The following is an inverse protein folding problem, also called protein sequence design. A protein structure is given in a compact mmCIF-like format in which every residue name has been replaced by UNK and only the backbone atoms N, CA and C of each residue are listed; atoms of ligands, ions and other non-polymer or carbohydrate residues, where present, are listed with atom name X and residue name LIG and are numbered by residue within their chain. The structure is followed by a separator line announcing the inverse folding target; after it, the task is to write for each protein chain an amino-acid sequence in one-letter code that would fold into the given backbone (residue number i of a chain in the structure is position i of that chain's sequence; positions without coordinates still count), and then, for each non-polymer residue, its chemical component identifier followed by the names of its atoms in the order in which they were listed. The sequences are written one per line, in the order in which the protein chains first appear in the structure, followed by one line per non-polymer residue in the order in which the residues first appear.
data_IF_741047756737
#
_entry.id   IF_741047756737
#
_cell.length_a   1.000
_cell.length_b   1.000
_cell.length_c   1.000
_cell.angle_alpha   90.00
_cell.angle_beta   90.00
_cell.angle_gamma   90.00
#
_symmetry.space_group_name_H-M   'P 1'
#
loop_
_entity.id
_entity.type
_entity.pdbx_description
1 polymer ?
#
# COMPACT_ATOMS: atom_id res chain seq x y z
N UNK A 1 -4.93 -1.83 -12.74
CA UNK A 1 -5.82 0.07 -12.17
C UNK A 1 -5.11 0.19 -10.67
N UNK A 2 -5.01 -0.82 -9.57
CA UNK A 2 -4.28 -0.87 -8.17
C UNK A 2 -2.66 -0.19 -8.14
N UNK A 3 -2.48 -0.98 -9.27
CA UNK A 3 -0.93 -0.32 -9.46
C UNK A 3 -0.23 0.78 -10.03
N UNK A 4 -1.72 1.45 -10.29
CA UNK A 4 -1.70 3.09 -11.31
C UNK A 4 -1.48 3.61 -10.69
N UNK A 5 -2.97 3.63 -9.94
CA UNK A 5 -3.37 4.74 -8.59
C UNK A 5 -2.15 4.98 -7.47
N UNK A 6 -1.48 3.73 -6.86
CA UNK A 6 -0.19 3.67 -5.82
C UNK A 6 0.99 4.17 -6.61
N UNK A 7 0.56 4.24 -7.84
CA UNK A 7 2.30 5.10 -8.87
C UNK A 7 1.98 6.41 -8.61
N UNK A 8 0.63 6.61 -9.20
CA UNK A 8 0.40 7.90 -9.47
C UNK A 8 0.28 9.06 -7.78
N UNK A 9 -0.06 8.14 -6.22
CA UNK A 9 0.04 9.16 -5.23
C UNK A 9 1.16 9.07 -5.00
N UNK A 10 2.23 7.63 -5.60
CA UNK A 10 3.93 8.28 -4.57
C UNK A 10 4.29 9.51 -5.91
N UNK A 11 3.88 9.63 -6.57
CA UNK A 11 4.78 10.70 -8.00
C UNK A 11 3.90 12.00 -7.06
N UNK A 12 2.88 12.02 -6.60
CA UNK A 12 1.83 13.60 -6.54
C UNK A 12 2.83 13.68 -4.84
N UNK A 13 2.83 12.21 -3.98
CA UNK A 13 3.39 12.62 -2.39
C UNK A 13 5.37 13.30 -2.54
N UNK A 14 5.37 12.81 -4.08
CA UNK A 14 6.89 13.32 -3.92
C UNK A 14 7.29 14.30 -4.70
N UNK A 15 6.43 14.61 -5.97
CA UNK A 15 6.09 16.57 -6.34
C UNK A 15 5.80 16.87 -4.60
N UNK A 16 4.82 17.00 -3.86
CA UNK A 16 4.97 17.84 -2.57
C UNK A 16 5.59 18.09 -1.73
N UNK A 17 6.59 16.65 -1.65
CA UNK A 17 7.57 16.66 -0.93
C UNK A 17 8.77 18.04 -1.94
N UNK A 18 8.80 17.86 -2.66
CA UNK A 18 9.99 18.73 -3.53
C UNK A 18 9.17 20.27 -3.27
N UNK A 19 7.75 20.22 -3.59
CA UNK A 19 7.32 21.87 -3.03
C UNK A 19 7.81 22.38 -1.77
N UNK A 20 7.82 21.52 -0.85
CA UNK A 20 8.06 21.70 0.90
C UNK A 20 9.09 22.11 0.96
N UNK A 21 10.79 21.59 0.00
CA UNK A 21 11.56 21.73 0.28
C UNK A 21 12.45 23.04 -0.35
N UNK A 22 11.95 23.59 -1.81
CA UNK A 22 12.35 23.98 -2.36
C UNK A 22 11.82 25.25 -2.43
N UNK A 23 10.61 25.78 -1.74
CA UNK A 23 9.73 27.38 -1.96
C UNK A 23 9.96 27.52 -1.05
N UNK A 24 10.69 29.09 -0.67
CA UNK A 24 10.27 29.99 1.08
C UNK A 24 8.58 30.07 0.28
N UNK A 25 7.68 29.81 1.11
CA UNK A 25 6.88 29.59 1.44
C UNK A 25 5.78 31.26 0.56
N UNK A 26 5.50 31.25 -0.30
CA UNK A 26 4.97 32.14 -0.85
C UNK A 26 3.25 31.85 -0.95
N UNK A 27 2.76 31.14 -1.09
CA UNK A 27 1.57 30.52 -1.34
C UNK A 27 0.92 28.98 -0.52
N UNK A 28 0.70 30.01 0.99
CA UNK A 28 0.54 28.88 1.61
C UNK A 28 -1.33 27.71 1.50
N UNK A 29 -2.18 29.18 0.98
CA UNK A 29 -3.13 28.68 1.18
C UNK A 29 -3.62 27.53 -0.15
N UNK A 30 -2.94 27.65 -1.01
CA UNK A 30 -2.94 26.96 -2.21
C UNK A 30 -2.13 25.24 -1.67
N UNK A 31 -0.91 25.61 -1.06
CA UNK A 31 -0.24 23.94 -0.63
C UNK A 31 -1.04 23.57 0.18
N UNK A 32 -1.28 23.84 1.31
CA UNK A 32 -2.51 23.47 2.14
C UNK A 32 -3.68 22.63 1.68
N UNK A 33 -4.58 23.40 0.77
CA UNK A 33 -5.42 22.51 -0.24
C UNK A 33 -4.70 21.83 -0.80
N UNK A 34 -3.85 21.82 -1.47
CA UNK A 34 -2.90 20.33 -1.96
C UNK A 34 -2.92 19.18 -1.50
N UNK A 35 -2.13 19.38 -0.34
CA UNK A 35 -1.81 18.49 1.25
C UNK A 35 -3.02 17.96 1.63
N UNK A 36 -4.44 18.66 1.88
CA UNK A 36 -5.43 18.69 2.37
C UNK A 36 -6.10 17.37 1.42
N UNK A 37 -6.21 17.75 -0.21
CA UNK A 37 -6.68 17.04 -1.25
C UNK A 37 -5.75 15.68 -1.25
N UNK A 38 -4.51 15.82 -1.73
CA UNK A 38 -3.84 14.15 -1.21
C UNK A 38 -4.27 13.47 0.03
N UNK A 39 -4.42 14.06 1.24
CA UNK A 39 -5.11 13.24 2.40
C UNK A 39 -6.37 12.24 2.40
N UNK A 40 -6.87 12.98 2.08
CA UNK A 40 -8.71 12.78 1.50
C UNK A 40 -8.86 11.81 0.58
N UNK A 41 -7.92 11.89 -0.73
CA UNK A 41 -7.48 11.38 -1.30
C UNK A 41 -6.83 9.98 -1.44
N UNK A 42 -6.24 9.63 -0.37
CA UNK A 42 -5.42 8.94 0.36
C UNK A 42 -6.18 8.01 0.78
N UNK A 43 -6.90 8.41 1.80
CA UNK A 43 -7.90 7.91 2.84
C UNK A 43 -8.87 6.81 1.94
N UNK A 44 -9.80 7.98 1.12
CA UNK A 44 -10.88 7.20 0.03
C UNK A 44 -9.85 5.99 -0.99
N UNK A 45 -8.76 6.04 -1.24
CA UNK A 45 -8.09 4.81 -1.73
C UNK A 45 -8.00 3.89 -0.87
N UNK A 46 -7.59 3.69 0.27
CA UNK A 46 -7.36 2.81 1.38
C UNK A 46 -8.54 2.19 1.25
N UNK A 47 -9.86 3.16 1.85
CA UNK A 47 -10.84 2.56 1.84
C UNK A 47 -11.32 1.86 0.63
N UNK A 48 -10.93 2.12 -0.41
CA UNK A 48 -11.84 1.34 -1.44
C UNK A 48 -11.04 0.26 -2.13
N UNK A 49 -9.49 0.02 -1.90
CA UNK A 49 -8.86 -0.56 -2.08
C UNK A 49 -8.78 -2.01 -0.48
N UNK A 50 -9.39 -1.51 0.41
CA UNK A 50 -9.12 -2.45 1.51
C UNK A 50 -9.87 -3.62 1.24
N UNK A 51 -11.24 -3.49 0.54
CA UNK A 51 -11.82 -4.75 0.15
C UNK A 51 -11.60 -5.81 -0.81
N UNK A 52 -10.47 -4.99 -2.32
CA UNK A 52 -9.80 -5.42 -2.78
C UNK A 52 -8.70 -6.38 -2.20
N UNK A 53 -7.89 -5.68 -1.08
CA UNK A 53 -6.85 -6.39 -0.59
C UNK A 53 -7.04 -7.63 0.39
N UNK A 54 -8.37 -7.70 0.77
CA UNK A 54 -8.75 -8.83 1.85
C UNK A 54 -9.03 -10.01 0.76
N UNK A 55 -10.08 -9.75 -0.62
CA UNK A 55 -10.28 -10.69 -1.22
C UNK A 55 -8.56 -11.44 -1.76
N UNK A 56 -7.91 -10.78 -2.33
CA UNK A 56 -6.53 -10.95 -2.80
C UNK A 56 -6.04 -11.75 -1.62
N UNK A 57 -5.79 -11.42 -0.75
CA UNK A 57 -4.65 -12.01 0.18
C UNK A 57 -5.79 -13.36 1.20
N UNK A 58 -7.20 -13.23 0.99
CA UNK A 58 -7.64 -14.85 0.90
C UNK A 58 -7.53 -15.32 -0.11
N UNK A 59 -8.18 -15.23 -1.20
CA UNK A 59 -7.63 -15.96 -2.57
C UNK A 59 -6.37 -16.35 -2.55
N UNK A 60 -5.49 -16.07 -1.68
CA UNK A 60 -3.76 -16.33 -1.79
C UNK A 60 -3.99 -17.55 -0.74
N UNK A 61 -4.47 -17.40 0.57
CA UNK A 61 -4.04 -17.74 1.36
C UNK A 61 -5.20 -19.43 0.91
N UNK A 62 -6.55 -19.19 0.17
CA UNK A 62 -7.17 -20.47 -0.08
C UNK A 62 -6.60 -21.57 -1.16
N UNK A 63 -5.39 -20.64 -1.88
CA UNK A 63 -4.55 -21.02 -3.12
C UNK A 63 -3.79 -21.78 -2.43
N UNK A 64 -2.46 -21.50 -1.79
CA UNK A 64 -1.48 -21.98 -0.51
C UNK A 64 -2.34 -23.48 0.27
N UNK A 65 -3.27 -23.56 1.09
CA UNK A 65 -3.80 -24.84 1.37
C UNK A 65 -4.19 -25.98 0.83
N UNK A 66 -4.77 -24.99 -1.11
CA UNK A 66 -4.93 -26.17 -2.37
C UNK A 66 -3.30 -26.67 -2.79
N UNK A 67 -2.67 -26.04 -2.46
CA UNK A 67 -1.68 -26.29 -3.48
C UNK A 67 -0.61 -27.24 -2.15
N UNK A 68 -0.64 -27.01 -0.83
CA UNK A 68 -0.28 -27.92 0.13
C UNK A 68 -1.14 -29.68 0.07
N UNK A 69 -2.40 -29.07 -0.12
CA UNK A 69 -3.16 -30.52 -0.41
C UNK A 69 -2.38 -31.30 -1.78
N UNK A 70 -2.36 -30.80 -2.50
CA UNK A 70 -1.79 -31.49 -3.99
C UNK A 70 -0.64 -31.86 -3.83
N UNK A 71 0.58 -30.93 -3.21
CA UNK A 71 1.46 -31.81 -2.79
C UNK A 71 1.35 -33.02 -1.97
N UNK A 72 0.82 -32.88 -0.86
CA UNK A 72 0.91 -33.81 -0.11
C UNK A 72 -0.10 -35.19 -0.52
N UNK A 73 -1.00 -34.84 -1.44
CA UNK A 73 -1.45 -35.95 -2.37
C UNK A 73 -0.63 -36.80 -3.33
N UNK A 74 0.14 -36.10 -4.08
CA UNK A 74 1.23 -36.13 -5.36
C UNK A 74 2.55 -37.20 -4.20
N UNK A 75 2.75 -36.91 -3.20
CA UNK A 75 3.57 -37.26 -2.22
C UNK A 75 2.99 -39.10 -1.72
N UNK A 76 2.13 -38.79 -1.10
CA UNK A 76 0.85 -40.03 -0.97
C UNK A 76 0.86 -41.40 -2.10
N UNK A 77 0.02 -40.97 -3.41
CA UNK A 77 -0.73 -41.39 -4.19
C UNK A 77 -0.23 -41.81 -5.18
N UNK A 78 1.15 -40.65 -5.48
CA UNK A 78 2.24 -41.07 -6.62
C UNK A 78 1.43 -40.69 -8.03
N UNK A 79 -0.17 -40.77 -8.32
CA UNK A 79 -0.71 -40.41 -9.34
C UNK A 79 -1.39 -39.85 -9.40
N UNK A 80 -1.13 -38.19 -9.17
CA UNK A 80 -1.96 -37.17 -8.96
C UNK A 80 -1.31 -36.29 -10.39
N UNK A 81 -1.64 -35.64 -11.51
CA UNK A 81 -1.38 -34.82 -12.21
C UNK A 81 -1.36 -33.48 -12.08
N UNK A 82 -1.48 -33.40 -10.48
CA UNK A 82 -1.68 -31.59 -10.50
C UNK A 82 -0.02 -30.56 -10.72
N UNK A 83 0.34 -30.77 -11.46
CA UNK A 83 1.17 -29.53 -11.97
C UNK A 83 0.87 -28.46 -12.52
N UNK A 84 -0.64 -28.93 -12.66
CA UNK A 84 -1.18 -27.74 -13.37
C UNK A 84 -1.54 -26.37 -12.13
N UNK A 85 -1.15 -26.77 -11.12
CA UNK A 85 -1.77 -25.76 -10.10
C UNK A 85 0.31 -24.84 -9.57
N UNK A 86 0.75 -25.52 -10.31
CA UNK A 86 2.09 -24.63 -9.79
C UNK A 86 2.38 -23.67 -10.56
N UNK A 87 2.09 -23.32 -12.01
CA UNK A 87 2.49 -21.97 -12.18
C UNK A 87 1.23 -20.85 -11.64
N UNK A 88 0.08 -20.79 -11.29
CA UNK A 88 -0.51 -20.34 -10.53
C UNK A 88 -0.40 -19.80 -9.23
N UNK A 89 0.40 -20.76 -8.39
CA UNK A 89 0.82 -20.14 -6.96
C UNK A 89 1.89 -18.92 -7.45
N UNK A 90 2.40 -19.81 -8.42
CA UNK A 90 4.27 -19.21 -8.68
C UNK A 90 3.58 -17.37 -9.06
N UNK A 91 2.04 -17.20 -9.91
CA UNK A 91 1.83 -16.22 -10.48
C UNK A 91 1.65 -15.07 -9.17
N UNK A 92 0.11 -16.37 -8.19
CA UNK A 92 -0.45 -15.54 -7.09
C UNK A 92 0.97 -14.91 -6.06
N UNK A 93 2.10 -15.88 -5.94
CA UNK A 93 3.08 -14.94 -5.36
C UNK A 93 3.80 -13.67 -5.51
N UNK A 94 4.41 -14.07 -6.71
CA UNK A 94 4.64 -13.03 -7.50
C UNK A 94 4.06 -11.22 -7.26
N UNK A 95 2.55 -11.86 -7.62
CA UNK A 95 1.73 -10.80 -8.02
C UNK A 95 1.65 -10.02 -6.50
N UNK A 96 1.19 -11.09 -5.51
CA UNK A 96 1.11 -10.39 -3.68
C UNK A 96 2.55 -9.80 -3.52
N UNK A 97 3.58 -10.29 -4.10
CA UNK A 97 5.21 -9.98 -3.60
C UNK A 97 5.13 -8.30 -4.06
N UNK A 98 4.49 -7.95 -5.68
CA UNK A 98 4.16 -6.70 -6.09
C UNK A 98 3.73 -5.68 -5.52
N UNK A 99 2.60 -6.07 -5.04
CA UNK A 99 1.24 -5.41 -4.18
C UNK A 99 1.83 -5.13 -2.72
N UNK A 100 3.25 -5.88 -2.17
CA UNK A 100 3.56 -5.38 -0.74
C UNK A 100 4.74 -4.59 -1.25
N UNK A 101 5.49 -5.24 -2.05
CA UNK A 101 6.44 -3.86 -2.22
C UNK A 101 5.66 -2.25 -2.76
N UNK A 102 5.36 -2.38 -3.49
CA UNK A 102 4.44 -0.78 -4.01
C UNK A 102 3.79 -0.60 -2.73
N UNK A 103 3.26 -0.92 -1.76
CA UNK A 103 2.25 -0.75 -0.80
C UNK A 103 3.53 -0.03 0.37
N UNK A 104 4.33 -0.64 0.27
CA UNK A 104 5.57 -0.41 1.65
C UNK A 104 6.23 0.66 0.71
N UNK A 105 6.30 1.47 -0.70
CA UNK A 105 7.10 2.31 -0.86
C UNK A 105 6.13 3.52 -1.14
N UNK A 106 4.74 3.48 -1.29
CA UNK A 106 3.89 4.67 -0.84
C UNK A 106 3.92 4.94 0.53
N UNK A 107 3.75 3.85 1.57
CA UNK A 107 4.09 3.68 2.77
C UNK A 107 5.51 5.13 3.67
N UNK A 108 6.57 4.68 2.90
CA UNK A 108 7.86 5.31 2.84
C UNK A 108 7.22 6.66 2.43
N UNK A 109 6.98 6.78 1.16
CA UNK A 109 7.17 8.51 0.84
C UNK A 109 5.75 9.03 1.60
N UNK A 110 4.91 8.44 1.87
CA UNK A 110 4.09 9.32 2.92
C UNK A 110 4.43 9.52 4.18
N UNK A 111 5.06 8.54 4.68
CA UNK A 111 5.84 9.25 5.98
C UNK A 111 7.21 10.46 5.54
N UNK A 112 8.03 10.31 4.52
CA UNK A 112 8.47 11.22 4.06
C UNK A 112 8.18 12.82 3.92
N UNK A 113 6.67 12.45 3.36
CA UNK A 113 5.74 13.66 3.08
C UNK A 113 5.70 13.90 4.67
N UNK A 114 4.98 13.51 5.53
CA UNK A 114 4.80 14.09 7.01
C UNK A 114 5.76 14.82 7.67
N UNK A 115 7.64 13.97 7.53
CA UNK A 115 8.46 14.05 7.71
C UNK A 115 8.70 16.10 7.66
N UNK A 116 8.70 15.96 6.02
CA UNK A 116 8.53 17.28 5.23
C UNK A 116 7.92 18.27 5.66
N UNK A 117 6.47 18.18 5.79
CA UNK A 117 5.35 19.14 6.63
C UNK A 117 6.04 19.45 8.01
N UNK A 118 6.60 18.41 8.79
CA UNK A 118 6.95 18.74 10.23
C UNK A 118 8.48 19.55 10.09
N UNK A 119 9.43 19.62 9.38
CA UNK A 119 10.25 20.38 9.07
C UNK A 119 9.78 22.18 8.10
N UNK A 120 8.87 21.86 7.74
CA UNK A 120 8.53 23.08 6.61
C UNK A 120 8.13 23.97 8.00
N UNK A 121 8.08 24.24 9.03
CA UNK A 121 7.78 25.06 9.95
C UNK A 121 6.19 25.80 10.09
N UNK A 122 5.76 25.44 8.48
CA UNK A 122 4.64 25.97 8.26
C UNK A 122 2.99 25.69 8.95
N UNK A 123 2.41 26.79 9.49
CA UNK A 123 1.18 26.71 10.08
C UNK A 123 -0.01 27.13 9.56
N UNK A 124 -0.49 26.48 9.25
CA UNK A 124 -2.05 26.22 8.11
C UNK A 124 -3.00 25.50 9.16
N UNK A 125 -4.59 26.00 9.46
CA UNK A 125 -5.73 25.29 10.00
C UNK A 125 -5.69 24.06 9.95
N UNK A 126 -5.32 22.85 9.14
CA UNK A 126 -5.51 21.61 9.24
C UNK A 126 -4.29 21.20 9.20
N UNK A 127 -3.43 21.58 9.57
CA UNK A 127 -2.31 20.52 10.08
C UNK A 127 -2.26 19.73 10.62
N UNK A 128 -2.74 19.82 11.99
CA UNK A 128 -2.68 18.46 12.76
C UNK A 128 -3.26 17.75 12.43
N UNK A 129 -4.81 17.52 11.59
CA UNK A 129 -5.57 16.50 10.97
C UNK A 129 -4.51 16.32 9.74
N UNK A 130 -3.95 16.86 8.95
CA UNK A 130 -3.13 16.17 7.53
C UNK A 130 -2.12 15.36 8.69
N UNK A 131 -1.32 15.75 9.31
CA UNK A 131 -0.42 15.15 10.38
C UNK A 131 -0.81 13.38 11.23
N UNK A 132 -2.21 13.96 11.52
CA UNK A 132 -2.68 12.61 12.14
C UNK A 132 -3.19 11.64 10.79
N UNK A 133 -3.60 12.06 10.23
CA UNK A 133 -3.84 10.94 8.73
C UNK A 133 -3.00 9.98 8.07
N UNK A 134 -1.80 11.41 7.79
CA UNK A 134 -0.26 10.72 7.55
C UNK A 134 0.02 9.54 8.20
N UNK A 135 -0.13 9.87 9.72
CA UNK A 135 0.45 9.16 10.48
C UNK A 135 -0.24 7.38 11.02
N UNK A 136 -1.83 7.54 10.85
CA UNK A 136 -1.98 6.58 10.62
C UNK A 136 -2.36 5.83 9.54
N UNK A 137 -1.59 6.05 8.83
CA UNK A 137 -1.75 5.53 7.48
C UNK A 137 -0.72 4.55 7.16
N UNK A 138 -0.46 3.09 7.77
CA UNK A 138 0.74 2.07 7.76
C UNK A 138 0.79 0.98 6.23
N UNK A 139 -0.45 1.43 5.49
CA UNK A 139 -0.36 0.34 4.23
C UNK A 139 -1.38 0.12 3.85
N UNK A 140 -1.77 -0.43 2.56
CA UNK A 140 -3.25 -0.64 2.67
C UNK A 140 -3.83 -1.77 3.37
N UNK A 141 -5.14 -1.72 4.39
CA UNK A 141 -5.64 -2.12 5.01
C UNK A 141 -6.58 -3.44 4.85
N UNK A 142 -6.78 -4.23 5.48
CA UNK A 142 -7.45 -5.37 4.64
C UNK A 142 -8.65 -5.21 5.85
N UNK A 143 -9.72 -4.37 5.84
CA UNK A 143 -10.73 -4.42 6.80
C UNK A 143 -10.87 -4.93 8.37
N UNK A 144 -8.94 -4.41 8.83
CA UNK A 144 -8.64 -4.36 9.97
C UNK A 144 -7.66 -5.82 10.34
N UNK A 145 -7.96 -6.68 9.56
CA UNK A 145 -7.21 -8.03 9.80
C UNK A 145 -5.46 -8.06 9.52
N UNK A 146 -5.12 -7.32 8.96
CA UNK A 146 -3.58 -6.88 8.66
C UNK A 146 -3.95 -5.92 7.15
N UNK A 147 -2.37 -5.37 7.77
CA UNK A 147 -2.03 -4.53 6.51
C UNK A 147 -0.86 -5.03 5.92
N UNK A 148 -0.93 -3.96 4.37
CA UNK A 148 -0.01 -4.35 3.28
C UNK A 148 1.19 -3.91 3.86
N UNK A 149 2.32 -4.17 4.87
CA UNK A 149 3.42 -3.83 4.72
C UNK A 149 4.65 -4.80 5.56
N UNK A 150 5.66 -4.60 5.23
CA UNK A 150 6.81 -5.10 5.03
C UNK A 150 7.28 -6.23 5.73
N UNK A 151 6.63 -6.41 7.22
CA UNK A 151 6.98 -7.54 7.97
C UNK A 151 5.89 -8.78 7.77
N UNK A 152 4.81 -8.92 6.18
CA UNK A 152 4.17 -9.81 6.08
C UNK A 152 5.01 -10.50 5.17
N UNK A 153 6.55 -10.09 4.62
CA UNK A 153 7.07 -11.36 3.66
C UNK A 153 8.32 -11.72 4.06
N UNK A 154 8.97 -10.73 5.45
CA UNK A 154 10.17 -10.80 5.66
C UNK A 154 10.59 -11.16 6.98
N UNK A 155 9.41 -12.40 7.91
CA UNK A 155 9.65 -12.74 8.92
C UNK A 155 10.28 -14.43 8.31
#
# INVERSE_FOLDING_TARGET
MFTEVCNQLIIWAKKLIEILNDRPFNNHQRDSKELELFTRTLEKTNNTFSAVVFVLISAYLISLVFAFYSVLSFVLDKKSSHFTLFPLIVFLVVNLRYFNTLSCDLTKTVHQLKRAILRSGIEFECKPYIIEELQCFQGFDAHGFFTLNRPLLTS
#
